data_IF_809969576076
#
_entry.id   IF_809969576076
#
_cell.length_a   1.000
_cell.length_b   1.000
_cell.length_c   1.000
_cell.angle_alpha   90.00
_cell.angle_beta   90.00
_cell.angle_gamma   90.00
#
_symmetry.space_group_name_H-M   'P 1'
#
loop_
_entity.id
_entity.type
_entity.pdbx_description
1 polymer ?
#
# COMPACT_ATOMS: atom_id res chain seq x y z
N UNK A 1 -8.78 12.54 22.49
CA UNK A 1 -9.74 12.23 21.47
C UNK A 1 -10.16 13.71 20.54
N UNK A 2 -10.23 12.84 19.09
CA UNK A 2 -11.01 13.20 17.63
C UNK A 2 -12.55 13.02 17.28
N UNK A 3 -13.34 13.74 16.86
CA UNK A 3 -14.22 13.62 16.87
C UNK A 3 -14.46 14.32 15.15
N UNK A 4 -14.84 13.19 14.28
CA UNK A 4 -14.91 14.01 12.59
C UNK A 4 -16.49 13.91 12.18
N UNK A 5 -17.53 14.18 12.15
CA UNK A 5 -18.84 14.13 11.52
C UNK A 5 -18.70 14.76 10.32
N UNK A 6 -18.95 14.14 9.11
CA UNK A 6 -19.57 14.17 7.78
C UNK A 6 -20.77 14.18 7.84
N UNK A 7 -21.07 15.04 6.53
CA UNK A 7 -22.49 14.76 5.77
C UNK A 7 -22.27 15.43 4.56
N UNK A 8 -22.44 14.54 3.27
CA UNK A 8 -23.03 14.65 1.88
C UNK A 8 -24.14 15.04 1.38
N UNK A 9 -24.47 15.71 0.07
CA UNK A 9 -25.61 15.06 -0.40
C UNK A 9 -25.29 15.25 -1.93
N UNK A 10 -25.76 14.45 -2.46
CA UNK A 10 -25.61 14.27 -4.06
C UNK A 10 -27.21 14.51 -4.44
N UNK A 11 -27.10 15.29 -5.58
CA UNK A 11 -28.42 15.15 -7.24
C UNK A 11 -27.58 14.73 -8.29
N UNK A 12 -28.29 13.53 -8.74
CA UNK A 12 -27.41 13.36 -10.18
C UNK A 12 -29.07 13.16 -10.89
N UNK A 13 -28.93 13.77 -12.43
CA UNK A 13 -29.76 14.24 -13.06
C UNK A 13 -29.46 13.55 -14.39
N UNK A 14 -30.39 12.76 -15.28
CA UNK A 14 -30.13 12.26 -16.45
C UNK A 14 -30.95 13.05 -17.45
N UNK A 15 -30.91 12.87 -18.18
CA UNK A 15 -31.69 13.54 -19.39
C UNK A 15 -31.33 12.48 -20.86
N UNK A 16 -32.05 11.42 -21.18
CA UNK A 16 -32.21 10.39 -22.22
C UNK A 16 -32.60 10.72 -23.34
N UNK A 17 -31.98 10.98 -24.55
CA UNK A 17 -32.61 11.81 -25.58
C UNK A 17 -33.06 10.42 -26.88
N UNK A 18 -32.61 9.27 -26.54
CA UNK A 18 -33.03 7.78 -27.29
C UNK A 18 -32.97 6.83 -25.99
N UNK A 19 -33.96 5.81 -25.73
CA UNK A 19 -33.94 4.26 -25.58
C UNK A 19 -34.69 3.41 -26.38
N UNK A 20 -33.65 2.62 -26.83
CA UNK A 20 -33.56 1.32 -28.29
C UNK A 20 -35.55 0.96 -28.12
N UNK A 21 -35.14 0.79 -29.70
CA UNK A 21 -37.02 0.90 -30.55
C UNK A 21 -37.68 0.08 -30.04
N UNK A 22 -37.73 -1.16 -29.29
CA UNK A 22 -38.61 -1.88 -28.62
C UNK A 22 -39.57 -1.51 -27.29
N UNK A 23 -39.25 -0.51 -26.80
CA UNK A 23 -40.20 0.32 -25.66
C UNK A 23 -41.51 0.84 -26.46
N UNK A 24 -42.27 0.31 -26.90
CA UNK A 24 -43.58 0.80 -27.11
C UNK A 24 -44.21 1.86 -26.34
N UNK A 25 -44.43 2.81 -26.76
CA UNK A 25 -44.62 4.28 -25.65
C UNK A 25 -44.15 4.75 -24.31
N UNK A 26 -42.93 5.68 -24.91
CA UNK A 26 -42.05 6.47 -23.87
C UNK A 26 -42.92 7.94 -23.81
N UNK A 27 -43.43 8.28 -22.72
CA UNK A 27 -44.15 9.22 -21.92
C UNK A 27 -43.26 10.41 -22.20
N UNK A 28 -43.50 12.13 -22.77
CA UNK A 28 -42.30 12.57 -22.34
C UNK A 28 -41.72 12.95 -20.73
N UNK A 29 -42.29 12.19 -20.04
CA UNK A 29 -42.22 11.75 -18.44
C UNK A 29 -40.81 11.22 -18.50
N UNK A 30 -40.63 10.28 -18.86
CA UNK A 30 -39.31 8.88 -18.88
C UNK A 30 -37.70 10.16 -19.71
N UNK A 31 -37.97 11.38 -20.30
CA UNK A 31 -36.69 11.79 -20.54
C UNK A 31 -36.02 12.48 -19.55
N UNK A 32 -36.27 12.97 -18.44
CA UNK A 32 -36.04 13.67 -17.44
C UNK A 32 -36.02 12.72 -16.12
N UNK A 33 -34.84 12.27 -15.36
CA UNK A 33 -34.76 12.04 -14.43
C UNK A 33 -34.17 12.21 -13.30
N UNK A 34 -34.14 12.25 -12.00
CA UNK A 34 -33.55 12.69 -10.42
C UNK A 34 -33.73 11.84 -9.74
N UNK A 35 -32.23 11.51 -8.77
CA UNK A 35 -31.74 11.03 -7.80
C UNK A 35 -31.47 12.30 -7.04
N UNK A 36 -32.04 12.48 -5.46
CA UNK A 36 -31.27 12.83 -4.46
C UNK A 36 -30.87 11.94 -3.09
N UNK A 37 -29.92 12.32 -2.89
CA UNK A 37 -29.23 11.39 -1.25
C UNK A 37 -28.53 12.16 -0.69
N UNK A 38 -27.95 11.40 0.44
CA UNK A 38 -27.46 12.42 1.89
C UNK A 38 -26.81 11.22 2.16
N UNK A 39 -25.39 11.37 2.43
CA UNK A 39 -24.90 10.55 3.25
C UNK A 39 -23.81 10.85 4.59
N UNK A 40 -24.05 9.95 5.75
CA UNK A 40 -23.80 10.75 7.26
C UNK A 40 -22.90 9.97 7.15
N UNK A 41 -21.64 10.37 8.19
CA UNK A 41 -20.33 9.49 8.75
C UNK A 41 -20.10 10.22 9.78
N UNK A 42 -19.54 9.32 11.03
CA UNK A 42 -19.32 10.07 12.27
C UNK A 42 -18.12 9.30 12.60
N UNK A 43 -16.73 9.97 12.92
CA UNK A 43 -15.85 9.27 13.32
C UNK A 43 -15.04 9.38 14.90
N UNK A 44 -15.05 8.88 15.43
CA UNK A 44 -14.91 8.82 17.33
C UNK A 44 -13.00 8.15 17.24
N UNK A 45 -11.92 9.08 17.41
CA UNK A 45 -10.93 8.23 17.67
C UNK A 45 -9.91 8.88 18.70
N UNK A 46 -9.22 8.17 19.52
CA UNK A 46 -8.19 8.40 20.65
C UNK A 46 -6.62 8.05 20.58
N UNK A 47 -5.84 8.79 20.65
CA UNK A 47 -4.15 8.18 20.66
C UNK A 47 -4.01 8.07 22.13
N UNK A 48 -3.52 6.74 22.62
CA UNK A 48 -2.97 6.37 23.84
C UNK A 48 -1.40 6.36 23.48
N UNK A 49 -0.63 6.59 24.30
CA UNK A 49 0.64 6.38 24.04
C UNK A 49 1.75 5.93 25.26
N UNK A 50 2.78 5.17 25.19
CA UNK A 50 3.88 4.89 25.97
C UNK A 50 5.06 5.00 25.66
N UNK A 51 5.97 5.53 26.29
CA UNK A 51 7.49 5.31 26.28
C UNK A 51 8.51 4.65 26.57
N UNK A 52 8.86 3.94 26.41
CA UNK A 52 9.92 2.33 26.91
C UNK A 52 10.93 3.03 26.61
N UNK A 53 12.28 2.86 27.47
CA UNK A 53 13.38 2.54 27.30
C UNK A 53 13.75 1.13 26.85
N UNK A 54 14.88 0.90 25.92
CA UNK A 54 15.12 -0.30 25.41
C UNK A 54 16.49 -0.31 25.91
N UNK A 55 17.12 0.89 25.33
CA UNK A 55 18.58 0.54 25.05
C UNK A 55 19.20 -0.58 24.67
N UNK A 56 18.47 -1.20 23.24
CA UNK A 56 19.20 -2.41 23.21
C UNK A 56 19.96 -1.47 21.37
N UNK A 57 21.29 -2.18 21.42
CA UNK A 57 21.83 -2.03 19.92
C UNK A 57 21.79 -0.20 20.00
N UNK A 58 21.37 -0.18 18.30
CA UNK A 58 21.26 1.44 18.45
C UNK A 58 19.72 2.08 18.57
N UNK A 59 19.15 1.30 19.26
CA UNK A 59 17.75 1.82 19.78
C UNK A 59 17.58 2.46 20.65
N UNK A 60 17.51 4.04 21.62
CA UNK A 60 17.35 4.23 22.71
C UNK A 60 16.13 4.20 22.94
N UNK A 61 14.81 4.74 22.46
CA UNK A 61 13.58 4.56 23.14
C UNK A 61 12.77 3.95 22.09
N UNK A 62 11.62 3.51 22.74
CA UNK A 62 10.26 3.01 21.84
C UNK A 62 9.06 3.29 22.45
N UNK A 63 8.71 4.49 21.46
CA UNK A 63 7.03 4.72 21.73
C UNK A 63 5.81 3.60 20.95
N UNK A 64 5.34 3.43 21.90
CA UNK A 64 4.04 2.15 21.56
C UNK A 64 3.11 3.25 21.58
N UNK A 65 1.78 3.25 20.46
CA UNK A 65 0.87 4.63 20.05
C UNK A 65 -0.46 3.34 20.20
N UNK A 66 -1.51 3.42 20.79
CA UNK A 66 -2.74 2.16 20.28
C UNK A 66 -4.29 3.33 19.98
N UNK A 67 -4.52 3.16 19.00
CA UNK A 67 -5.38 4.13 18.31
C UNK A 67 -6.68 3.50 18.31
N UNK A 68 -7.78 3.32 19.47
CA UNK A 68 -8.62 2.85 19.41
C UNK A 68 -9.58 4.12 18.11
N UNK A 69 -10.74 3.32 17.38
CA UNK A 69 -11.54 4.35 16.39
C UNK A 69 -12.59 3.42 16.41
N UNK A 70 -13.82 4.11 15.97
CA UNK A 70 -15.34 3.63 16.08
C UNK A 70 -15.59 4.57 14.82
N UNK A 71 -16.31 4.31 13.96
CA UNK A 71 -16.67 4.97 12.65
C UNK A 71 -18.08 4.13 12.31
N UNK A 72 -18.63 5.17 12.19
CA UNK A 72 -20.52 5.06 11.52
C UNK A 72 -20.63 5.71 10.43
N UNK A 73 -21.20 4.79 9.16
CA UNK A 73 -21.17 5.51 7.91
C UNK A 73 -22.80 5.43 7.75
N UNK A 74 -23.66 6.05 6.79
CA UNK A 74 -25.20 5.86 6.86
C UNK A 74 -25.12 6.77 5.48
N UNK A 75 -25.81 5.37 4.43
CA UNK A 75 -26.65 6.20 2.98
C UNK A 75 -27.94 5.16 3.23
N UNK A 76 -29.39 6.02 2.87
CA UNK A 76 -30.31 5.97 2.73
C UNK A 76 -30.62 4.59 1.99
N UNK A 77 -31.40 3.67 1.76
CA UNK A 77 -31.83 3.01 1.13
C UNK A 77 -33.08 3.69 0.17
N UNK A 78 -32.96 3.90 -1.14
CA UNK A 78 -34.06 4.31 -2.18
C UNK A 78 -33.65 3.21 -2.88
N UNK A 79 -35.34 3.45 -3.96
CA UNK A 79 -35.75 2.73 -4.96
C UNK A 79 -35.14 3.32 -5.75
N UNK A 80 -34.06 2.53 -6.73
CA UNK A 80 -33.35 3.63 -8.22
C UNK A 80 -33.69 2.45 -9.13
N UNK A 81 -34.46 1.71 -8.83
CA UNK A 81 -35.12 0.51 -10.19
C UNK A 81 -34.93 0.99 -11.73
N UNK A 82 -35.68 2.09 -11.27
CA UNK A 82 -36.20 2.71 -12.82
C UNK A 82 -34.73 3.86 -13.27
N UNK A 83 -33.86 3.77 -12.45
CA UNK A 83 -32.63 5.03 -12.61
C UNK A 83 -31.80 4.29 -14.28
N UNK A 84 -30.90 5.33 -14.87
CA UNK A 84 -30.24 4.42 -16.22
C UNK A 84 -29.13 3.31 -15.40
N UNK A 85 -28.58 2.76 -15.82
CA UNK A 85 -27.37 1.78 -15.63
C UNK A 85 -26.14 1.88 -16.81
N UNK A 86 -25.14 3.43 -16.27
CA UNK A 86 -23.81 3.52 -17.37
C UNK A 86 -22.52 3.12 -16.92
N UNK A 87 -22.88 3.63 -15.22
CA UNK A 87 -21.57 3.51 -15.07
C UNK A 87 -22.02 3.14 -13.07
N UNK A 88 -20.67 3.23 -12.66
CA UNK A 88 -20.86 2.60 -11.00
C UNK A 88 -21.41 3.84 -10.18
N UNK A 89 -21.37 5.25 -10.55
CA UNK A 89 -21.94 6.05 -9.87
C UNK A 89 -23.80 6.31 -9.96
N UNK A 90 -24.28 5.30 -10.94
CA UNK A 90 -25.70 5.49 -11.45
C UNK A 90 -26.31 4.88 -10.33
N UNK A 91 -25.85 3.67 -9.48
CA UNK A 91 -26.28 2.77 -8.83
C UNK A 91 -25.57 2.86 -7.57
N UNK A 92 -26.34 3.43 -6.55
CA UNK A 92 -25.40 3.47 -5.32
C UNK A 92 -26.11 2.68 -3.73
N UNK A 93 -25.52 1.79 -3.95
CA UNK A 93 -25.96 1.21 -2.46
C UNK A 93 -26.36 1.78 -1.01
N UNK A 94 -27.61 1.10 -0.46
CA UNK A 94 -27.95 1.83 0.91
C UNK A 94 -26.75 1.05 1.76
N UNK A 95 -26.05 1.90 2.89
CA UNK A 95 -24.95 1.74 3.92
C UNK A 95 -26.00 2.19 5.29
N UNK A 96 -25.36 1.24 6.53
CA UNK A 96 -25.65 1.35 7.52
C UNK A 96 -24.47 0.96 8.37
N UNK A 97 -23.56 1.40 8.71
CA UNK A 97 -22.31 0.12 9.02
C UNK A 97 -21.41 0.99 9.95
N UNK A 98 -21.33 0.04 11.27
CA UNK A 98 -20.01 0.42 12.13
C UNK A 98 -19.07 -0.17 12.44
N UNK A 99 -17.73 0.30 12.41
CA UNK A 99 -16.41 -0.44 12.20
C UNK A 99 -15.84 0.20 13.67
N UNK A 100 -15.60 -0.75 14.02
CA UNK A 100 -14.50 -0.55 15.09
C UNK A 100 -13.24 -0.97 15.14
N UNK A 101 -12.23 0.03 14.76
CA UNK A 101 -10.67 -0.64 14.49
C UNK A 101 -10.05 -0.17 16.03
N UNK A 102 -8.74 -1.24 16.34
CA UNK A 102 -7.75 -1.08 17.30
C UNK A 102 -6.38 -0.90 15.78
N UNK A 103 -5.50 0.56 16.07
CA UNK A 103 -4.03 0.78 15.04
C UNK A 103 -3.24 0.44 16.29
N UNK A 104 -2.23 -0.58 15.86
CA UNK A 104 -1.11 -0.19 16.62
C UNK A 104 0.16 -0.02 16.20
N UNK A 105 0.95 1.09 16.46
CA UNK A 105 2.10 2.31 16.13
C UNK A 105 3.24 1.66 16.54
N UNK A 106 4.25 1.19 16.41
CA UNK A 106 5.66 1.61 17.25
C UNK A 106 6.76 2.51 16.51
N UNK A 107 7.08 3.34 17.27
CA UNK A 107 8.10 4.10 16.46
C UNK A 107 9.37 4.12 17.68
N UNK A 108 10.48 3.64 17.14
CA UNK A 108 11.82 3.83 17.68
C UNK A 108 12.69 5.09 17.54
N UNK A 109 13.39 5.23 18.04
CA UNK A 109 14.00 6.07 18.33
C UNK A 109 15.52 5.85 18.19
N UNK A 110 16.16 6.37 17.77
CA UNK A 110 17.85 5.96 17.03
C UNK A 110 18.62 6.41 17.28
N UNK A 111 20.06 6.30 18.23
CA UNK A 111 21.29 7.06 17.99
C UNK A 111 21.49 7.05 16.37
N UNK A 112 21.81 8.38 16.34
CA UNK A 112 22.71 8.53 15.50
C UNK A 112 23.76 7.61 15.06
N UNK A 113 24.35 7.16 13.81
CA UNK A 113 25.29 6.11 13.48
C UNK A 113 26.47 7.08 14.11
N UNK A 114 27.17 6.02 14.79
CA UNK A 114 28.52 6.70 15.27
C UNK A 114 29.87 6.92 13.95
N UNK A 115 29.89 7.79 13.14
CA UNK A 115 30.78 8.51 12.40
C UNK A 115 31.97 7.76 12.53
N UNK A 116 32.61 6.86 12.81
CA UNK A 116 34.06 6.46 12.83
C UNK A 116 34.88 6.68 11.40
N UNK A 117 34.56 8.14 11.42
CA UNK A 117 35.81 8.57 11.14
C UNK A 117 35.78 10.24 11.16
N UNK A 118 37.21 10.86 12.48
CA UNK A 118 38.12 11.64 11.73
C UNK A 118 37.82 12.86 11.25
N UNK A 119 37.08 13.85 11.57
CA UNK A 119 36.99 15.27 10.93
C UNK A 119 38.20 15.71 11.43
N UNK A 120 39.43 15.35 11.02
CA UNK A 120 40.51 16.21 10.82
C UNK A 120 40.07 17.34 9.80
N UNK A 121 39.33 18.57 10.13
CA UNK A 121 39.62 19.91 9.59
C UNK A 121 40.67 20.25 9.79
N UNK A 122 41.95 20.16 8.60
CA UNK A 122 42.83 20.38 8.92
C UNK A 122 42.91 22.29 9.78
N UNK A 123 43.56 22.44 10.57
CA UNK A 123 43.99 23.15 11.67
C UNK A 123 44.63 24.06 10.89
N UNK A 124 43.93 25.40 10.28
CA UNK A 124 44.01 26.73 9.52
C UNK A 124 44.79 26.92 10.96
N UNK A 125 46.05 27.26 10.95
CA UNK A 125 46.79 27.97 12.21
C UNK A 125 46.68 29.92 11.51
N UNK A 126 45.59 30.50 11.92
CA UNK A 126 45.30 31.52 11.79
C UNK A 126 45.32 32.53 12.80
N UNK A 127 46.41 32.97 13.57
CA UNK A 127 46.28 33.86 14.40
C UNK A 127 44.74 34.40 14.88
N UNK A 128 44.82 33.90 16.01
CA UNK A 128 43.62 34.26 16.98
C UNK A 128 43.20 35.75 17.03
N UNK A 129 42.79 36.51 16.97
CA UNK A 129 41.97 37.81 17.59
C UNK A 129 40.55 38.20 17.74
N UNK A 130 39.92 37.74 17.90
CA UNK A 130 38.21 37.41 18.15
C UNK A 130 37.65 37.07 19.33
N UNK A 131 36.63 37.29 20.38
CA UNK A 131 36.20 37.31 21.18
C UNK A 131 35.49 35.70 21.27
N UNK A 132 35.82 34.56 22.18
CA UNK A 132 35.14 33.58 22.43
C UNK A 132 34.30 33.02 21.93
N UNK A 133 33.55 32.93 20.86
CA UNK A 133 32.52 32.11 20.51
C UNK A 133 32.65 30.42 20.15
N UNK A 134 32.18 29.99 21.39
CA UNK A 134 32.24 28.13 21.76
C UNK A 134 31.75 27.63 20.52
N UNK A 135 32.65 26.88 19.99
CA UNK A 135 32.05 26.11 18.44
C UNK A 135 30.51 25.20 19.19
N UNK A 136 29.74 25.52 17.93
CA UNK A 136 28.50 25.50 18.08
C UNK A 136 28.13 23.54 18.71
N UNK A 137 27.94 22.66 19.84
CA UNK A 137 28.01 21.65 20.28
C UNK A 137 26.86 20.86 18.91
N UNK A 138 27.27 20.54 17.84
CA UNK A 138 27.32 19.54 16.90
C UNK A 138 26.71 18.68 17.43
N UNK A 139 25.04 18.87 18.02
CA UNK A 139 24.30 17.81 18.84
C UNK A 139 23.54 16.63 17.43
N UNK A 140 24.44 15.46 17.62
CA UNK A 140 24.05 14.81 16.60
C UNK A 140 22.77 14.18 16.69
N UNK A 141 21.82 14.38 15.62
CA UNK A 141 20.14 14.54 16.04
C UNK A 141 19.77 13.47 15.79
N UNK A 142 18.97 12.88 17.03
CA UNK A 142 18.66 11.33 16.72
C UNK A 142 17.47 11.12 15.64
N UNK A 143 17.58 9.89 15.58
CA UNK A 143 16.38 9.50 14.19
C UNK A 143 15.60 9.34 14.47
N UNK A 144 14.15 8.98 13.93
CA UNK A 144 12.80 8.12 14.42
C UNK A 144 12.84 7.58 13.63
N UNK A 145 12.41 6.21 13.40
CA UNK A 145 11.92 4.65 12.46
C UNK A 145 10.45 4.21 13.22
N UNK A 146 9.54 4.58 12.11
CA UNK A 146 7.88 4.03 12.39
C UNK A 146 8.38 2.64 11.83
N UNK A 147 8.62 1.74 12.43
CA UNK A 147 8.99 0.14 12.52
C UNK A 147 7.46 -0.76 12.10
N UNK A 148 6.82 -0.52 12.86
CA UNK A 148 5.32 -1.35 12.84
C UNK A 148 4.12 -0.31 13.40
N UNK A 149 3.41 -0.95 11.88
CA UNK A 149 2.05 -0.59 12.05
C UNK A 149 1.12 -1.80 11.76
N UNK A 150 0.01 -1.79 12.83
CA UNK A 150 -0.95 -3.01 12.62
C UNK A 150 -2.33 -2.94 13.05
N UNK A 151 -3.18 -2.83 12.34
CA UNK A 151 -4.85 -2.37 12.34
C UNK A 151 -5.35 -3.75 12.21
N UNK A 152 -6.26 -4.21 13.11
CA UNK A 152 -7.92 -4.78 12.93
C UNK A 152 -8.73 -4.02 13.37
N UNK A 153 -9.61 -4.79 12.43
CA UNK A 153 -11.02 -3.80 11.90
C UNK A 153 -12.24 -4.68 12.05
N UNK A 154 -12.99 -4.83 13.34
CA UNK A 154 -14.25 -5.57 12.82
C UNK A 154 -15.34 -4.64 12.56
N UNK A 155 -16.75 -4.68 11.31
CA UNK A 155 -17.70 -3.83 10.98
C UNK A 155 -18.81 -4.87 11.53
N UNK A 156 -20.04 -3.91 11.50
CA UNK A 156 -21.12 -4.61 11.57
C UNK A 156 -22.17 -3.47 10.60
N UNK A 157 -22.48 -4.72 9.71
CA UNK A 157 -24.06 -4.14 9.11
C UNK A 157 -24.72 -4.30 9.28
N UNK A 158 -26.10 -3.26 9.69
CA UNK A 158 -27.20 -2.84 10.32
C UNK A 158 -28.71 -3.64 9.13
N UNK A 159 -28.14 -3.29 8.04
CA UNK A 159 -28.64 -3.80 7.26
C UNK A 159 -28.86 -4.96 6.90
N UNK A 160 -28.01 -5.94 7.01
CA UNK A 160 -27.50 -7.48 7.35
C UNK A 160 -28.35 -8.04 8.33
N UNK A 161 -28.14 -6.89 9.27
CA UNK A 161 -28.63 -7.69 11.17
C UNK A 161 -30.53 -7.10 10.61
N UNK A 162 -30.72 -6.58 10.18
CA UNK A 162 -32.40 -6.70 9.51
C UNK A 162 -32.87 -7.50 8.55
N UNK A 163 -31.87 -8.21 7.80
CA UNK A 163 -32.43 -9.27 6.91
C UNK A 163 -32.64 -10.90 7.52
N UNK A 164 -33.43 -11.31 7.50
CA UNK A 164 -33.62 -12.76 7.87
C UNK A 164 -32.04 -13.47 7.27
N UNK A 165 -31.62 -14.70 7.77
CA UNK A 165 -30.60 -15.55 7.33
C UNK A 165 -29.74 -14.78 6.81
N UNK A 166 -29.07 -13.76 7.11
CA UNK A 166 -28.14 -12.99 6.79
C UNK A 166 -27.09 -12.73 7.94
N UNK A 167 -25.82 -12.41 7.77
CA UNK A 167 -24.49 -11.91 8.49
C UNK A 167 -24.55 -10.71 8.59
N UNK A 168 -24.81 -10.22 9.70
CA UNK A 168 -24.52 -8.83 10.05
C UNK A 168 -22.85 -8.44 10.41
N UNK A 169 -21.75 -9.44 10.86
CA UNK A 169 -20.84 -9.48 10.85
C UNK A 169 -20.09 -9.32 9.67
N UNK A 170 -19.26 -8.42 9.14
CA UNK A 170 -18.60 -8.18 8.10
C UNK A 170 -16.82 -9.30 8.32
N UNK A 171 -16.34 -9.68 7.30
CA UNK A 171 -15.16 -9.97 7.22
C UNK A 171 -14.16 -9.16 8.46
N UNK A 172 -13.26 -9.66 8.95
CA UNK A 172 -12.42 -9.53 10.13
C UNK A 172 -10.95 -9.22 9.39
N UNK A 173 -11.35 -7.74 9.27
CA UNK A 173 -9.95 -6.86 8.56
C UNK A 173 -8.89 -6.80 9.43
N UNK A 174 -7.54 -7.27 8.94
CA UNK A 174 -6.07 -6.66 9.61
C UNK A 174 -5.20 -6.65 8.49
N UNK A 175 -4.18 -5.77 8.80
CA UNK A 175 -3.51 -5.15 8.22
C UNK A 175 -1.77 -4.82 9.25
N UNK A 176 -1.13 -5.54 8.64
CA UNK A 176 0.65 -5.20 8.90
C UNK A 176 1.51 -5.04 8.13
N UNK A 177 2.22 -3.57 8.78
CA UNK A 177 3.16 -3.18 7.77
C UNK A 177 4.29 -2.97 9.09
N UNK A 178 5.22 -3.74 8.78
CA UNK A 178 6.72 -4.14 9.66
C UNK A 178 7.56 -3.27 8.73
N UNK A 179 8.68 -2.75 9.09
CA UNK A 179 10.13 -1.99 8.66
C UNK A 179 11.07 -1.87 9.83
N UNK A 180 11.46 -3.19 10.46
CA UNK A 180 12.06 -2.67 11.65
C UNK A 180 13.73 -2.18 11.04
N UNK A 181 14.50 -2.37 10.24
CA UNK A 181 15.73 -1.97 9.34
C UNK A 181 15.36 -2.21 8.13
N UNK A 182 16.24 -0.71 7.24
CA UNK A 182 16.17 -0.97 5.97
C UNK A 182 16.60 -1.88 5.05
N UNK A 183 16.82 -3.14 5.96
CA UNK A 183 16.78 -4.49 5.07
C UNK A 183 15.63 -5.49 4.77
N UNK A 184 14.28 -4.70 5.65
CA UNK A 184 13.52 -5.88 5.36
C UNK A 184 12.02 -4.92 5.33
N UNK A 185 11.30 -4.76 4.17
CA UNK A 185 9.65 -3.93 4.43
C UNK A 185 8.70 -5.61 4.12
N UNK A 186 8.10 -5.18 4.66
CA UNK A 186 6.84 -6.36 4.96
C UNK A 186 5.53 -5.82 5.29
N UNK A 187 4.57 -6.08 4.44
CA UNK A 187 3.17 -5.38 4.31
C UNK A 187 2.00 -6.86 4.20
N UNK A 188 1.17 -6.67 4.58
CA UNK A 188 -0.05 -7.78 4.75
C UNK A 188 -1.05 -7.56 5.28
N UNK A 189 -2.06 -7.56 5.01
CA UNK A 189 -3.29 -7.50 4.70
C UNK A 189 -4.46 -8.78 4.36
N UNK A 190 -5.48 -8.79 5.35
CA UNK A 190 -6.47 -9.79 5.33
C UNK A 190 -7.67 -9.63 5.28
N UNK A 191 -8.64 -10.51 5.32
CA UNK A 191 -10.08 -10.07 5.34
C UNK A 191 -10.57 -11.53 5.75
N UNK A 192 -11.19 -12.01 6.97
CA UNK A 192 -11.00 -13.13 7.31
C UNK A 192 -13.07 -13.33 7.46
N UNK A 193 -13.57 -14.18 7.41
CA UNK A 193 -14.94 -14.78 7.59
C UNK A 193 -15.40 -15.46 8.90
N UNK A 194 -16.17 -14.70 9.64
CA UNK A 194 -15.67 -15.69 10.84
C UNK A 194 -17.11 -17.24 10.81
N UNK A 195 -17.71 -16.82 10.07
CA UNK A 195 -18.65 -18.02 9.72
C UNK A 195 -18.18 -19.21 8.95
N UNK A 196 -17.61 -18.75 7.55
CA UNK A 196 -17.13 -20.34 6.75
C UNK A 196 -15.04 -20.03 7.51
N UNK A 197 -15.10 -19.00 8.62
CA UNK A 197 -13.84 -19.90 9.14
C UNK A 197 -12.95 -19.47 7.54
N UNK A 198 -12.81 -18.87 6.93
CA UNK A 198 -11.56 -19.11 5.45
C UNK A 198 -11.69 -17.39 5.21
N UNK A 199 -10.54 -17.53 4.68
CA UNK A 199 -10.13 -16.00 4.50
C UNK A 199 -10.84 -15.43 2.84
N UNK A 200 -11.47 -14.25 2.72
CA UNK A 200 -11.80 -13.98 1.99
C UNK A 200 -10.67 -13.04 0.84
N UNK A 201 -9.72 -12.65 1.47
CA UNK A 201 -8.42 -11.99 0.91
C UNK A 201 -7.40 -12.39 1.94
N UNK A 202 -6.29 -12.17 1.14
CA UNK A 202 -4.68 -12.52 1.82
C UNK A 202 -3.65 -12.05 1.09
N UNK A 203 -3.31 -11.15 1.14
CA UNK A 203 -2.29 -10.17 0.34
C UNK A 203 -1.02 -10.06 1.46
N UNK A 204 0.07 -10.51 0.82
CA UNK A 204 1.18 -10.41 1.74
C UNK A 204 2.62 -10.21 0.00
N UNK A 205 3.17 -8.68 0.91
CA UNK A 205 4.51 -8.65 0.01
C UNK A 205 5.24 -8.14 0.58
N UNK A 206 6.58 -8.50 0.53
CA UNK A 206 7.61 -8.80 1.19
C UNK A 206 9.25 -8.17 0.28
N UNK A 207 10.11 -7.82 1.02
CA UNK A 207 11.15 -7.02 -0.04
C UNK A 207 12.33 -6.92 1.28
N UNK A 208 13.41 -7.44 0.60
CA UNK A 208 14.39 -7.40 1.27
C UNK A 208 15.77 -6.68 0.28
N UNK A 209 16.34 -5.87 1.41
CA UNK A 209 18.04 -5.07 0.33
C UNK A 209 18.57 -5.22 0.98
N UNK A 210 20.19 -5.79 0.71
CA UNK A 210 20.79 -5.43 1.46
C UNK A 210 22.09 -4.32 1.11
N UNK A 211 22.78 -4.29 1.80
CA UNK A 211 24.02 -2.97 1.45
C UNK A 211 24.67 -3.57 0.36
N UNK A 212 24.76 -4.75 0.08
CA UNK A 212 25.36 -4.72 -1.41
C UNK A 212 24.48 -5.01 -2.85
N UNK A 213 23.51 -4.42 -2.95
CA UNK A 213 22.56 -3.48 -3.46
C UNK A 213 21.51 -5.32 -4.10
N UNK A 214 21.86 -6.40 -3.17
CA UNK A 214 20.83 -6.96 -3.56
C UNK A 214 19.29 -7.17 -3.20
N UNK A 215 18.69 -7.64 -3.73
CA UNK A 215 16.73 -7.34 -3.66
C UNK A 215 16.15 -8.49 -4.32
N UNK A 216 15.13 -9.14 -3.09
CA UNK A 216 14.56 -10.07 -3.42
C UNK A 216 13.11 -9.32 -2.69
N UNK A 217 11.91 -9.48 -3.80
CA UNK A 217 10.73 -9.48 -3.63
C UNK A 217 9.78 -10.51 -3.61
N UNK A 218 8.57 -10.62 -2.83
CA UNK A 218 8.33 -11.69 -3.01
C UNK A 218 7.05 -11.04 -2.43
N UNK A 219 5.75 -11.31 -3.79
CA UNK A 219 4.26 -11.09 -2.99
C UNK A 219 3.28 -12.13 -3.57
N UNK A 220 2.55 -12.45 -2.73
CA UNK A 220 1.46 -13.14 -2.65
C UNK A 220 -0.33 -12.76 -2.63
N UNK A 221 -0.66 -13.19 -3.55
CA UNK A 221 -2.28 -12.59 -3.35
C UNK A 221 -3.22 -13.93 -3.59
N UNK A 222 -4.43 -13.40 -2.70
CA UNK A 222 -5.71 -14.13 -3.05
C UNK A 222 -6.24 -13.44 -2.81
N UNK A 223 -7.61 -13.89 -3.55
CA UNK A 223 -8.38 -13.33 -3.57
C UNK A 223 -9.77 -14.47 -3.74
N UNK A 224 -10.21 -14.70 -2.78
CA UNK A 224 -11.23 -15.96 -2.60
C UNK A 224 -12.58 -15.88 -4.12
N UNK A 225 -12.16 -16.86 -5.00
CA UNK A 225 -13.15 -17.36 -5.97
C UNK A 225 -12.71 -16.72 -7.29
N UNK A 226 -11.86 -15.50 -7.13
CA UNK A 226 -11.26 -14.69 -7.98
C UNK A 226 -10.00 -15.11 -8.66
N UNK A 227 -8.90 -14.81 -7.91
CA UNK A 227 -7.59 -15.18 -7.93
C UNK A 227 -6.28 -15.83 -6.75
N UNK A 228 -5.55 -16.61 -7.39
CA UNK A 228 -4.29 -16.90 -6.10
C UNK A 228 -3.06 -16.40 -6.99
N UNK A 229 -2.43 -15.67 -6.43
CA UNK A 229 -0.71 -15.41 -7.67
C UNK A 229 0.13 -15.64 -6.54
N UNK A 230 1.59 -16.45 -6.93
CA UNK A 230 2.45 -15.58 -6.27
C UNK A 230 4.10 -15.26 -7.14
N UNK A 231 4.40 -14.01 -6.59
CA UNK A 231 5.21 -13.12 -7.90
C UNK A 231 6.95 -13.44 -6.92
N UNK A 232 7.68 -13.39 -8.06
CA UNK A 232 9.15 -13.34 -7.27
C UNK A 232 10.24 -12.25 -7.76
N UNK A 233 10.41 -11.52 -7.42
CA UNK A 233 11.40 -10.39 -8.21
C UNK A 233 13.04 -10.50 -7.23
N UNK A 234 14.25 -11.41 -8.17
CA UNK A 234 15.55 -11.12 -7.67
C UNK A 234 16.24 -10.71 -8.21
N UNK A 235 17.19 -10.06 -7.67
CA UNK A 235 18.56 -9.80 -8.63
C UNK A 235 19.57 -9.26 -7.46
N UNK A 236 20.89 -9.71 -7.88
CA UNK A 236 21.81 -10.09 -7.06
C UNK A 236 23.30 -9.84 -7.47
N UNK A 237 24.07 -8.77 -7.14
CA UNK A 237 25.09 -8.33 -7.56
C UNK A 237 26.39 -9.82 -7.71
N UNK A 238 27.02 -10.15 -8.89
CA UNK A 238 28.03 -11.59 -8.62
C UNK A 238 29.28 -10.94 -8.71
N UNK A 239 29.62 -9.24 -9.39
CA UNK A 239 30.82 -8.61 -8.97
C UNK A 239 30.24 -7.43 -9.05
N UNK A 240 31.14 -6.46 -9.42
CA UNK A 240 31.43 -5.07 -8.93
C UNK A 240 31.12 -4.57 -10.32
N UNK A 241 30.81 -5.40 -11.10
CA UNK A 241 30.44 -5.28 -12.65
C UNK A 241 29.40 -5.79 -13.13
N UNK A 242 28.78 -6.81 -12.59
CA UNK A 242 27.91 -7.82 -13.17
C UNK A 242 26.82 -8.22 -12.04
N UNK A 243 25.49 -7.83 -12.28
CA UNK A 243 24.63 -8.28 -11.79
C UNK A 243 23.82 -9.44 -12.04
N UNK A 244 22.79 -10.52 -12.08
CA UNK A 244 22.01 -10.98 -12.17
C UNK A 244 20.19 -10.68 -11.88
N UNK A 245 19.44 -11.25 -12.77
CA UNK A 245 18.13 -10.72 -12.08
C UNK A 245 17.22 -11.55 -12.55
N UNK A 246 15.74 -11.48 -12.51
CA UNK A 246 15.25 -12.72 -13.05
C UNK A 246 13.66 -12.41 -12.10
N UNK A 247 12.54 -12.42 -12.55
CA UNK A 247 11.28 -12.44 -12.46
C UNK A 247 10.27 -13.88 -12.28
N UNK A 248 9.61 -13.93 -12.22
CA UNK A 248 8.56 -14.99 -11.89
C UNK A 248 7.24 -14.93 -11.25
N UNK A 249 6.17 -14.99 -12.12
CA UNK A 249 4.82 -14.91 -11.78
C UNK A 249 3.81 -16.31 -12.16
N UNK A 250 3.00 -17.28 -10.77
CA UNK A 250 2.66 -17.94 -10.80
C UNK A 250 0.93 -17.99 -10.89
N UNK A 251 0.26 -18.08 -11.32
CA UNK A 251 -1.28 -18.47 -11.44
C UNK A 251 -1.71 -19.46 -10.30
N UNK A 252 -1.45 -19.74 -9.01
CA UNK A 252 -1.80 -20.52 -8.21
C UNK A 252 -2.83 -21.64 -7.92
N UNK A 253 -4.15 -21.03 -8.37
CA UNK A 253 -5.43 -21.35 -8.92
C UNK A 253 -5.35 -22.36 -10.00
N UNK A 254 -4.91 -21.78 -10.83
CA UNK A 254 -4.85 -22.48 -12.13
C UNK A 254 -3.85 -23.31 -12.74
N UNK A 255 -2.94 -23.12 -11.91
CA UNK A 255 -1.38 -23.58 -11.86
C UNK A 255 -0.79 -23.23 -13.08
N UNK A 256 -1.14 -22.33 -13.56
CA UNK A 256 0.02 -21.81 -14.90
C UNK A 256 0.43 -20.53 -14.26
N UNK A 257 1.94 -20.67 -15.37
CA UNK A 257 2.95 -19.80 -14.96
C UNK A 257 2.74 -18.22 -16.21
N UNK A 258 2.51 -17.26 -15.21
CA UNK A 258 2.22 -16.00 -16.30
C UNK A 258 3.24 -15.45 -16.73
N UNK A 259 4.37 -15.26 -15.91
CA UNK A 259 5.87 -14.63 -16.38
C UNK A 259 6.63 -15.69 -15.71
N UNK A 260 8.29 -15.66 -16.67
CA UNK A 260 9.61 -15.66 -16.30
C UNK A 260 10.53 -14.88 -16.83
N UNK A 261 11.09 -14.40 -16.50
CA UNK A 261 12.15 -13.36 -16.80
C UNK A 261 13.22 -13.49 -16.36
N UNK A 262 14.16 -13.79 -17.00
CA UNK A 262 15.48 -13.91 -16.40
C UNK A 262 17.11 -13.20 -17.24
N UNK A 263 17.89 -11.87 -16.76
CA UNK A 263 18.67 -11.25 -17.37
C UNK A 263 19.98 -11.52 -16.76
N UNK A 264 21.08 -10.74 -17.24
CA UNK A 264 21.98 -10.13 -16.70
C UNK A 264 22.55 -8.90 -17.28
N UNK A 265 23.05 -8.15 -16.33
CA UNK A 265 23.92 -6.22 -16.46
C UNK A 265 25.20 -6.40 -16.04
N UNK A 266 25.68 -5.61 -17.15
CA UNK A 266 26.28 -5.59 -16.97
C UNK A 266 27.07 -4.38 -17.15
N UNK A 267 27.78 -3.31 -15.99
CA UNK A 267 27.64 -2.04 -15.60
C UNK A 267 29.41 -1.49 -15.47
N UNK A 268 29.95 -0.64 -16.46
CA UNK A 268 30.74 -0.14 -16.36
C UNK A 268 30.77 1.52 -15.93
N UNK A 269 31.62 2.38 -15.81
CA UNK A 269 31.75 3.80 -15.81
C UNK A 269 31.01 4.61 -16.22
N UNK A 270 30.79 4.50 -17.52
CA UNK A 270 30.18 5.62 -18.30
C UNK A 270 28.78 4.69 -19.75
N UNK A 271 28.94 3.05 -19.43
CA UNK A 271 28.14 2.39 -20.02
C UNK A 271 27.78 1.21 -19.11
N UNK A 272 26.47 0.22 -19.91
CA UNK A 272 26.35 -0.49 -19.33
C UNK A 272 25.74 -1.55 -20.91
N UNK A 273 25.16 -2.68 -20.52
CA UNK A 273 24.48 -3.22 -21.24
C UNK A 273 23.80 -4.05 -20.65
N UNK A 274 22.53 -4.59 -21.06
CA UNK A 274 21.79 -5.81 -20.47
C UNK A 274 21.06 -6.58 -21.54
N UNK A 275 20.98 -7.73 -21.55
CA UNK A 275 20.63 -8.87 -21.94
C UNK A 275 19.82 -9.44 -21.27
N UNK A 276 18.27 -9.95 -21.63
CA UNK A 276 17.51 -10.13 -21.16
C UNK A 276 16.40 -11.59 -21.80
N UNK A 277 15.64 -12.38 -21.42
CA UNK A 277 14.58 -13.33 -21.98
C UNK A 277 13.60 -12.89 -20.66
N UNK A 278 11.85 -12.99 -21.21
CA UNK A 278 10.88 -12.98 -21.06
C UNK A 278 10.38 -13.78 -21.50
N UNK A 279 9.21 -14.41 -20.72
CA UNK A 279 8.41 -14.96 -21.19
C UNK A 279 6.82 -14.36 -20.63
N UNK A 280 6.04 -14.57 -21.33
CA UNK A 280 4.80 -13.57 -20.53
C UNK A 280 3.30 -14.53 -21.42
N UNK A 281 2.80 -14.71 -20.85
CA UNK A 281 1.41 -15.60 -21.50
C UNK A 281 2.36 -17.02 -22.55
N UNK A 282 1.95 -16.46 -23.71
CA UNK A 282 2.03 -17.10 -25.30
C UNK A 282 3.09 -16.15 -25.93
N UNK A 283 3.74 -15.39 -25.41
CA UNK A 283 4.79 -14.41 -25.94
C UNK A 283 6.33 -14.52 -25.28
N UNK A 284 7.08 -14.49 -26.12
CA UNK A 284 8.68 -15.05 -26.09
C UNK A 284 9.43 -13.65 -26.44
N UNK A 285 9.81 -12.92 -25.07
CA UNK A 285 10.69 -11.88 -25.77
C UNK A 285 12.69 -11.76 -25.29
N UNK A 286 13.27 -11.68 -26.56
CA UNK A 286 14.37 -11.15 -26.05
C UNK A 286 15.32 -10.13 -26.56
N UNK A 287 15.44 -9.49 -25.16
CA UNK A 287 15.85 -8.17 -25.32
C UNK A 287 17.48 -7.62 -25.17
N UNK A 288 18.06 -6.77 -25.81
CA UNK A 288 19.46 -6.08 -25.62
C UNK A 288 19.06 -4.76 -25.59
N UNK A 289 19.73 -4.03 -24.32
CA UNK A 289 19.81 -2.99 -23.88
C UNK A 289 21.39 -2.36 -23.60
N UNK A 290 21.50 -1.34 -24.29
CA UNK A 290 23.39 -0.26 -23.70
C UNK A 290 22.30 0.92 -23.11
N UNK A 291 23.29 0.94 -22.38
CA UNK A 291 22.86 2.03 -21.18
C UNK A 291 24.06 2.71 -21.46
N UNK A 292 23.73 4.42 -21.57
CA UNK A 292 25.27 5.69 -21.50
C UNK A 292 25.11 6.38 -20.49
N UNK A 293 25.63 6.09 -19.13
CA UNK A 293 25.80 6.98 -17.74
C UNK A 293 25.42 8.56 -18.47
N UNK A 294 24.21 9.58 -18.62
CA UNK A 294 23.91 10.89 -18.61
C UNK A 294 23.53 11.37 -20.12
N UNK A 295 23.19 10.06 -20.61
CA UNK A 295 22.49 10.38 -22.02
C UNK A 295 21.30 9.04 -22.20
N UNK A 296 20.99 8.28 -21.30
CA UNK A 296 20.10 7.45 -21.39
C UNK A 296 19.73 5.86 -21.97
N UNK A 297 18.93 5.19 -21.91
CA UNK A 297 19.04 3.90 -22.21
C UNK A 297 18.73 3.91 -24.30
N UNK A 298 19.05 2.66 -24.40
CA UNK A 298 18.74 2.70 -25.86
C UNK A 298 18.87 0.96 -26.32
N UNK A 299 17.69 0.46 -26.81
CA UNK A 299 17.32 -1.31 -27.00
C UNK A 299 16.50 -1.47 -27.40
N UNK A 300 16.49 -2.75 -28.22
CA UNK A 300 15.30 -3.74 -28.78
C UNK A 300 15.16 -4.70 -27.96
N UNK A 301 13.89 -5.04 -28.12
CA UNK A 301 13.06 -6.11 -28.04
C UNK A 301 12.70 -6.74 -29.62
N UNK A 302 12.79 -8.54 -29.35
CA UNK A 302 12.23 -9.59 -30.60
C UNK A 302 11.90 -10.61 -29.67
#
# INVERSE_FOLDING_TARGET
FTFEPSAGFRQTDWYLDRMDEDVAAVTDEYKFMNRELYDLQAELSTDLFSVYPVGAGSIKKIKHTIIPMLEYSYIPDLDQAENPDFDDTDQILPENCLTFSLTNLLISRNRPPETGDTSLSPAIEGNATGPGISPPETSQKDTYNQFLWFKIAQSYDFILGNTPDEQPFLPLYAELILTPVRLLTLHADTEWDHESGIFTTANTYVRINTPRNDRLTVEYRYTRDASESIYLDASTAITDAVSIFGNYERNLKEAEDIETGLGFRYQAQCWGYEVYYQHEDDDQKFGFMISLTGLGDMGSGL
#
